data_IF_593613479502
#
_entry.id   IF_593613479502
#
_cell.length_a   1.000
_cell.length_b   1.000
_cell.length_c   1.000
_cell.angle_alpha   90.00
_cell.angle_beta   90.00
_cell.angle_gamma   90.00
#
_symmetry.space_group_name_H-M   'P 1'
#
loop_
_entity.id
_entity.type
_entity.pdbx_description
1 polymer ?
#
# COMPACT_ATOMS: atom_id res chain seq x y z
N UNK A 1 9.33 -13.46 -8.19
CA UNK A 1 8.04 -13.65 -7.57
C UNK A 1 7.48 -14.96 -7.65
N UNK A 2 7.25 -15.61 -6.33
CA UNK A 2 6.56 -16.97 -6.55
C UNK A 2 4.82 -16.35 -6.29
N UNK A 3 3.92 -15.71 -6.75
CA UNK A 3 2.64 -15.69 -6.47
C UNK A 3 2.05 -17.11 -6.32
N UNK A 4 2.64 -17.81 -5.78
CA UNK A 4 1.55 -18.99 -5.58
C UNK A 4 -0.02 -18.78 -5.17
N UNK A 5 -0.86 -18.76 -6.46
CA UNK A 5 -2.39 -19.30 -5.46
C UNK A 5 -2.49 -20.24 -5.72
N UNK A 6 -2.50 -20.49 -4.02
CA UNK A 6 -2.98 -21.56 -3.19
C UNK A 6 -4.71 -21.43 -3.62
N UNK A 7 -4.57 -22.71 -4.68
CA UNK A 7 -6.42 -22.88 -4.88
C UNK A 7 -6.77 -23.85 -3.90
N UNK A 8 -7.50 -24.33 -2.92
CA UNK A 8 -8.40 -25.22 -2.14
C UNK A 8 -8.75 -26.14 -3.52
N UNK A 9 -8.44 -26.75 -4.00
CA UNK A 9 -8.43 -28.69 -4.20
C UNK A 9 -9.01 -29.35 -3.39
N UNK A 10 -9.65 -28.85 -2.00
CA UNK A 10 -9.78 -30.18 -1.20
C UNK A 10 -8.70 -30.74 -0.06
N UNK A 11 -7.51 -30.60 -0.66
CA UNK A 11 -6.34 -31.06 -0.10
C UNK A 11 -5.68 -30.49 1.63
N UNK A 12 -5.62 -31.34 2.48
CA UNK A 12 -4.89 -30.75 4.24
C UNK A 12 -3.76 -29.89 3.48
N UNK A 13 -2.75 -30.52 2.81
CA UNK A 13 -1.54 -30.39 2.74
C UNK A 13 -1.23 -29.04 2.13
N UNK A 14 -2.20 -28.26 1.75
CA UNK A 14 -2.10 -26.84 1.53
C UNK A 14 -1.92 -25.88 2.85
N UNK A 15 -3.16 -26.68 3.60
CA UNK A 15 -2.68 -25.58 5.07
C UNK A 15 -1.77 -25.85 5.66
N UNK A 16 -0.85 -27.08 5.96
CA UNK A 16 0.20 -26.87 6.19
C UNK A 16 1.51 -26.07 5.84
N UNK A 17 1.45 -26.18 4.51
CA UNK A 17 1.68 -24.95 3.93
C UNK A 17 1.66 -23.63 3.77
N UNK A 18 0.87 -22.88 4.14
CA UNK A 18 0.40 -22.11 4.46
C UNK A 18 0.72 -21.35 5.54
N UNK A 19 0.79 -22.22 6.70
CA UNK A 19 1.11 -21.75 8.17
C UNK A 19 2.71 -22.05 8.10
N UNK A 20 3.14 -22.90 7.62
CA UNK A 20 4.61 -22.77 6.79
C UNK A 20 5.03 -21.57 6.78
N UNK A 21 4.41 -20.99 5.82
CA UNK A 21 4.87 -19.88 4.76
C UNK A 21 4.51 -18.46 5.98
N UNK A 22 3.82 -18.00 6.93
CA UNK A 22 3.07 -17.68 7.66
C UNK A 22 4.28 -17.51 9.11
N UNK A 23 4.75 -18.99 9.33
CA UNK A 23 5.72 -19.03 10.55
C UNK A 23 6.75 -18.69 10.01
N UNK A 24 7.66 -18.79 8.24
CA UNK A 24 8.76 -17.98 7.76
C UNK A 24 8.69 -16.12 7.67
N UNK A 25 7.89 -15.64 8.55
CA UNK A 25 7.25 -14.09 8.07
C UNK A 25 6.93 -13.94 6.90
N UNK A 26 6.00 -14.47 6.03
CA UNK A 26 5.77 -14.32 4.60
C UNK A 26 4.31 -13.33 5.08
N UNK A 27 4.42 -12.17 4.19
CA UNK A 27 2.86 -11.67 3.81
C UNK A 27 2.21 -12.34 2.91
N UNK A 28 0.92 -12.92 3.94
CA UNK A 28 -0.12 -14.22 3.81
C UNK A 28 -1.25 -12.68 2.96
N UNK A 29 -1.45 -12.55 1.74
CA UNK A 29 -3.45 -12.23 1.51
C UNK A 29 -4.08 -13.35 1.05
N UNK A 30 -4.67 -13.19 2.36
CA UNK A 30 -6.14 -14.68 2.08
C UNK A 30 -7.37 -13.98 1.81
N UNK A 31 -7.82 -14.44 0.84
CA UNK A 31 -9.38 -14.70 0.45
C UNK A 31 -10.25 -15.91 0.81
N UNK A 32 -11.13 -15.70 1.62
CA UNK A 32 -11.77 -16.33 1.89
C UNK A 32 -13.16 -16.34 1.67
N UNK A 33 -13.63 -17.60 0.82
CA UNK A 33 -14.86 -17.62 0.25
C UNK A 33 -15.72 -18.41 0.54
N UNK A 34 -17.20 -18.83 0.07
CA UNK A 34 -18.14 -19.84 0.59
C UNK A 34 -18.80 -20.24 -0.64
N UNK A 35 -18.87 -21.32 -1.21
CA UNK A 35 -19.58 -22.07 -2.51
C UNK A 35 -21.41 -20.91 -2.53
N UNK A 36 -21.76 -20.60 -3.12
CA UNK A 36 -23.15 -20.27 -3.43
C UNK A 36 -23.08 -18.79 -3.29
N UNK A 37 -21.65 -18.05 -3.43
CA UNK A 37 -21.60 -16.80 -2.60
C UNK A 37 -21.53 -15.81 -4.17
N UNK A 38 -22.36 -15.25 -4.41
CA UNK A 38 -22.98 -14.24 -5.68
C UNK A 38 -21.70 -13.38 -5.67
N UNK A 39 -20.92 -12.56 -5.00
CA UNK A 39 -20.41 -11.45 -4.54
C UNK A 39 -19.05 -11.98 -4.45
N UNK A 40 -18.70 -13.61 -3.90
CA UNK A 40 -17.39 -14.29 -4.67
C UNK A 40 -16.98 -14.51 -5.60
N UNK A 41 -17.98 -14.77 -6.16
CA UNK A 41 -17.80 -15.46 -7.73
C UNK A 41 -17.37 -14.02 -8.38
N UNK A 42 -17.77 -12.91 -8.61
CA UNK A 42 -17.35 -12.01 -8.82
C UNK A 42 -15.69 -11.32 -8.73
N UNK A 43 -15.56 -11.39 -7.49
CA UNK A 43 -14.07 -11.44 -6.81
C UNK A 43 -13.05 -11.95 -7.36
N UNK A 44 -13.45 -13.65 -7.39
CA UNK A 44 -12.37 -14.76 -7.77
C UNK A 44 -11.65 -14.52 -8.92
N UNK A 45 -12.45 -14.15 -9.96
CA UNK A 45 -11.65 -13.81 -11.31
C UNK A 45 -10.54 -12.71 -11.20
N UNK A 46 -10.72 -11.65 -10.31
CA UNK A 46 -9.98 -10.16 -9.99
C UNK A 46 -9.07 -10.90 -9.42
N UNK A 47 -9.31 -11.92 -8.23
CA UNK A 47 -8.40 -12.08 -7.43
C UNK A 47 -7.05 -12.97 -7.84
N UNK A 48 -7.50 -13.81 -9.23
CA UNK A 48 -6.63 -14.57 -9.67
C UNK A 48 -5.58 -14.31 -10.57
N UNK A 49 -6.20 -12.84 -11.15
CA UNK A 49 -5.35 -12.21 -12.06
C UNK A 49 -4.62 -11.24 -11.44
N UNK A 50 -4.74 -10.98 -9.96
CA UNK A 50 -3.04 -10.33 -9.33
C UNK A 50 -1.93 -10.73 -9.56
N UNK A 51 -1.11 -12.48 -9.87
CA UNK A 51 0.07 -12.42 -10.31
C UNK A 51 0.49 -11.65 -11.70
N UNK A 52 -0.66 -11.87 -12.68
CA UNK A 52 -0.40 -11.45 -13.75
C UNK A 52 0.07 -10.08 -14.03
N UNK A 53 -1.01 -9.01 -13.23
CA UNK A 53 -0.67 -7.95 -13.27
C UNK A 53 0.52 -7.42 -12.37
N UNK A 54 1.13 -8.51 -11.08
CA UNK A 54 1.97 -8.52 -10.74
C UNK A 54 3.58 -8.74 -11.66
N UNK A 55 3.31 -9.85 -12.48
CA UNK A 55 4.72 -9.85 -13.75
C UNK A 55 5.16 -8.29 -13.91
N UNK A 56 6.11 -7.99 -13.10
CA UNK A 56 6.95 -6.84 -13.86
C UNK A 56 7.44 -5.82 -12.86
N UNK A 57 6.56 -5.70 -11.90
CA UNK A 57 6.60 -4.46 -10.89
C UNK A 57 6.85 -4.82 -9.60
N UNK A 58 7.74 -6.29 -9.09
CA UNK A 58 8.08 -5.72 -7.62
C UNK A 58 9.44 -6.73 -7.80
N UNK A 59 10.17 -5.78 -7.35
CA UNK A 59 11.72 -6.02 -7.29
C UNK A 59 11.85 -6.88 -6.20
N UNK A 60 12.38 -8.25 -6.64
CA UNK A 60 13.30 -9.61 -5.39
C UNK A 60 12.58 -9.58 -3.66
N UNK A 61 11.23 -9.13 -3.42
CA UNK A 61 11.46 -9.53 -2.43
C UNK A 61 10.56 -10.46 -2.25
N UNK A 62 10.71 -12.12 -2.01
CA UNK A 62 9.96 -13.17 -2.13
C UNK A 62 8.73 -13.44 -0.81
N UNK A 63 8.08 -12.79 -0.59
CA UNK A 63 7.98 -12.26 0.63
C UNK A 63 6.04 -12.46 1.06
N UNK A 64 5.74 -12.09 -0.86
CA UNK A 64 4.20 -12.00 -0.65
C UNK A 64 3.60 -13.56 -1.38
N UNK A 65 2.29 -13.61 -0.75
CA UNK A 65 1.76 -14.92 -0.85
C UNK A 65 0.29 -14.43 -0.84
N UNK A 66 -0.79 -14.85 -2.24
CA UNK A 66 -1.89 -14.39 -2.27
C UNK A 66 -2.75 -16.02 -2.33
N UNK A 67 -3.76 -16.21 -1.36
CA UNK A 67 -4.31 -17.38 -0.90
C UNK A 67 -5.50 -17.42 -1.22
N UNK A 68 -6.37 -18.32 -1.40
CA UNK A 68 -7.21 -18.46 -1.75
C UNK A 68 -8.09 -19.63 -1.10
N UNK A 69 -9.23 -19.49 -0.10
CA UNK A 69 -9.66 -20.82 0.08
C UNK A 69 -11.08 -21.18 0.56
N UNK A 70 -11.78 -21.89 0.56
CA UNK A 70 -12.91 -22.10 0.83
C UNK A 70 -13.15 -21.76 2.23
N UNK A 71 -14.20 -21.43 3.18
CA UNK A 71 -14.93 -20.70 4.32
C UNK A 71 -14.05 -22.30 4.95
N UNK A 72 -14.74 -23.56 4.77
CA UNK A 72 -14.50 -25.02 5.20
C UNK A 72 -13.33 -25.70 5.75
N UNK A 73 -11.81 -24.90 5.23
CA UNK A 73 -10.55 -24.77 5.66
C UNK A 73 -10.39 -23.34 6.50
N UNK A 74 -10.89 -22.72 6.60
CA UNK A 74 -10.74 -21.80 7.44
C UNK A 74 -10.27 -22.30 9.23
N UNK A 75 -11.00 -22.94 9.78
CA UNK A 75 -10.71 -23.16 10.95
C UNK A 75 -9.49 -23.92 11.18
N UNK A 76 -8.60 -24.52 9.72
CA UNK A 76 -7.39 -25.40 10.01
C UNK A 76 -6.18 -24.07 9.46
N UNK A 77 -6.37 -22.94 9.16
CA UNK A 77 -5.39 -22.06 9.49
C UNK A 77 -4.98 -21.58 10.98
N UNK A 78 -3.69 -21.48 11.32
CA UNK A 78 -3.30 -20.74 12.51
C UNK A 78 -3.10 -19.28 12.13
N UNK A 79 -3.42 -18.51 13.56
CA UNK A 79 -3.19 -17.03 13.49
C UNK A 79 -3.61 -16.35 12.36
N UNK A 80 -4.67 -16.88 11.88
CA UNK A 80 -5.27 -16.03 10.64
C UNK A 80 -6.59 -14.82 11.31
N UNK A 81 -6.72 -15.03 12.77
CA UNK A 81 -7.85 -14.11 13.38
C UNK A 81 -9.17 -14.84 13.51
N UNK A 82 -9.83 -14.44 13.47
CA UNK A 82 -11.43 -14.75 14.12
C UNK A 82 -12.08 -15.41 12.55
N UNK A 83 -12.86 -16.37 12.74
CA UNK A 83 -13.46 -16.57 11.68
C UNK A 83 -14.44 -15.31 11.24
N UNK A 84 -14.68 -15.09 9.97
CA UNK A 84 -15.32 -13.81 9.12
C UNK A 84 -16.49 -14.13 8.96
N UNK A 85 -17.20 -12.81 9.62
CA UNK A 85 -18.34 -12.92 9.47
C UNK A 85 -19.63 -13.33 8.32
N UNK A 86 -18.55 -12.72 7.16
CA UNK A 86 -19.16 -12.39 5.94
C UNK A 86 -18.46 -12.99 4.95
N UNK A 87 -18.79 -12.92 3.64
CA UNK A 87 -18.31 -13.15 2.38
C UNK A 87 -18.53 -12.51 1.56
N UNK A 88 -17.44 -12.05 0.25
CA UNK A 88 -15.64 -12.02 0.45
C UNK A 88 -15.22 -11.70 1.55
N UNK A 89 -14.54 -12.33 2.26
CA UNK A 89 -13.38 -11.87 3.39
C UNK A 89 -12.11 -11.98 2.76
N UNK A 90 -11.32 -10.56 2.69
CA UNK A 90 -9.78 -10.06 2.37
C UNK A 90 -9.62 -9.82 3.58
N UNK A 91 -7.89 -10.18 3.80
CA UNK A 91 -7.08 -10.13 4.98
C UNK A 91 -5.50 -10.02 4.73
N UNK A 92 -4.55 -9.43 5.18
CA UNK A 92 -3.42 -9.35 4.80
C UNK A 92 -3.00 -9.87 6.25
N UNK A 93 -2.43 -10.79 6.28
CA UNK A 93 -1.67 -11.69 7.28
C UNK A 93 -0.53 -11.78 7.70
N UNK A 94 0.26 -11.03 8.85
CA UNK A 94 1.98 -11.18 9.16
C UNK A 94 1.86 -12.24 10.43
N UNK A 95 2.88 -12.60 11.03
CA UNK A 95 3.30 -12.93 12.08
C UNK A 95 2.60 -12.21 12.92
N UNK A 96 2.08 -10.68 13.03
CA UNK A 96 2.07 -9.80 14.23
C UNK A 96 0.74 -9.65 14.52
N UNK A 97 0.35 -9.44 12.67
CA UNK A 97 -0.90 -8.65 12.56
C UNK A 97 -1.75 -9.09 11.74
N UNK A 98 -3.26 -9.12 11.58
CA UNK A 98 -4.48 -9.64 10.64
C UNK A 98 -5.04 -8.15 10.19
N UNK A 99 -4.77 -7.78 9.00
CA UNK A 99 -5.76 -5.89 8.93
C UNK A 99 -6.16 -6.53 7.62
N UNK A 100 -7.82 -6.23 7.62
CA UNK A 100 -8.79 -6.47 6.69
C UNK A 100 -8.69 -5.48 5.22
N UNK A 101 -8.80 -5.92 4.52
CA UNK A 101 -9.28 -5.16 3.07
C UNK A 101 -9.83 -3.89 3.13
N UNK A 102 -11.08 -3.88 4.10
CA UNK A 102 -12.08 -3.22 4.11
C UNK A 102 -11.29 -2.03 4.83
N UNK A 103 -10.73 -1.90 5.84
CA UNK A 103 -9.97 -1.19 6.62
C UNK A 103 -8.98 -0.62 5.70
N UNK A 104 -8.92 -0.81 4.84
CA UNK A 104 -7.75 -0.02 3.87
C UNK A 104 -8.31 1.24 3.22
N UNK A 105 -7.93 2.31 3.96
CA UNK A 105 -7.87 3.56 3.49
C UNK A 105 -7.54 4.15 2.11
N UNK A 106 -8.09 4.00 0.91
CA UNK A 106 -8.19 4.01 -0.47
C UNK A 106 -8.94 4.90 -1.32
N UNK A 107 -8.95 5.93 -1.67
CA UNK A 107 -9.87 6.36 -2.49
C UNK A 107 -10.15 6.11 -3.68
N UNK A 108 -9.49 4.30 -3.85
CA UNK A 108 -10.05 3.46 -5.58
C UNK A 108 -9.88 2.20 -4.69
N UNK A 109 -10.64 1.80 -3.35
CA UNK A 109 -10.83 0.95 -2.77
C UNK A 109 -12.19 0.10 -3.54
N UNK A 110 -11.83 -1.17 -4.61
CA UNK A 110 -13.20 -1.67 -5.28
C UNK A 110 -12.74 -3.25 -4.92
N UNK A 111 -13.13 -4.25 -5.77
CA UNK A 111 -12.69 -5.67 -5.78
C UNK A 111 -12.32 -5.92 -7.29
N UNK A 112 -11.53 -4.63 -7.83
CA UNK A 112 -10.39 -4.90 -8.71
C UNK A 112 -9.29 -5.29 -8.97
N UNK A 113 -8.87 -6.05 -9.78
CA UNK A 113 -7.82 -6.66 -10.09
C UNK A 113 -6.23 -5.20 -9.34
N UNK A 114 -6.94 -4.61 -10.16
CA UNK A 114 -6.06 -3.13 -9.92
C UNK A 114 -5.68 -2.88 -8.17
N UNK A 115 -7.23 -2.77 -7.71
CA UNK A 115 -7.84 -2.11 -6.27
C UNK A 115 -6.82 -2.98 -5.31
N UNK A 116 -6.77 -4.74 -5.60
CA UNK A 116 -6.08 -5.68 -4.68
C UNK A 116 -4.54 -5.15 -4.88
N UNK A 117 -4.05 -5.28 -6.08
CA UNK A 117 -2.48 -5.02 -6.78
C UNK A 117 -2.06 -3.84 -5.82
N UNK A 118 -2.83 -2.49 -5.39
CA UNK A 118 -2.32 -1.26 -5.26
C UNK A 118 -2.18 -1.51 -3.44
N UNK A 119 -2.81 -2.41 -2.73
CA UNK A 119 -3.26 -2.72 -1.26
C UNK A 119 -2.06 -3.56 -1.31
N UNK A 120 -1.63 -4.61 -1.64
CA UNK A 120 -0.91 -5.25 -1.92
C UNK A 120 0.81 -4.53 -1.59
N UNK A 121 0.80 -3.95 -2.40
CA UNK A 121 1.70 -2.88 -2.60
C UNK A 121 1.97 -1.85 -1.74
N UNK A 122 1.08 -0.97 -0.81
CA UNK A 122 0.87 -0.35 0.05
C UNK A 122 1.18 -0.85 1.78
N UNK A 123 0.86 -2.33 1.32
CA UNK A 123 1.24 -2.97 2.56
C UNK A 123 2.85 -3.38 2.45
N UNK A 124 3.13 -3.93 1.58
CA UNK A 124 4.75 -4.19 1.26
C UNK A 124 5.41 -2.89 1.41
N UNK A 125 5.12 -1.91 1.04
CA UNK A 125 5.98 -0.68 0.83
C UNK A 125 6.15 0.03 2.16
N UNK A 126 5.38 -0.36 3.29
CA UNK A 126 5.82 0.05 4.69
C UNK A 126 7.21 -0.46 4.86
N UNK A 127 8.00 -0.71 4.44
CA UNK A 127 9.59 -0.16 5.30
C UNK A 127 9.57 0.14 6.36
N UNK A 128 9.35 0.02 7.50
CA UNK A 128 9.56 0.86 8.96
C UNK A 128 10.86 1.76 8.41
N UNK A 129 10.60 2.91 8.19
CA UNK A 129 11.49 3.97 7.92
C UNK A 129 11.44 5.29 6.87
N UNK A 130 10.82 5.21 5.74
CA UNK A 130 10.74 5.49 4.92
C UNK A 130 9.67 6.60 5.00
N UNK A 131 9.36 7.88 5.69
CA UNK A 131 8.47 8.96 5.49
C UNK A 131 8.81 9.41 4.52
N UNK A 132 7.72 9.32 3.52
CA UNK A 132 7.21 10.31 2.20
C UNK A 132 7.72 11.89 2.93
N UNK A 133 8.96 12.32 2.72
CA UNK A 133 9.58 13.54 2.99
C UNK A 133 8.47 14.48 1.99
N UNK A 134 7.16 14.68 2.28
CA UNK A 134 6.48 16.22 1.47
C UNK A 134 7.40 17.38 1.65
N UNK A 135 8.23 17.76 0.44
CA UNK A 135 8.97 18.77 0.84
C UNK A 135 8.54 20.37 1.55
N UNK A 136 8.79 20.45 2.86
CA UNK A 136 8.59 21.39 3.66
C UNK A 136 8.43 22.43 3.13
N UNK A 137 7.91 23.56 3.61
CA UNK A 137 8.00 25.09 3.55
C UNK A 137 9.49 25.83 4.15
N UNK A 138 10.22 25.78 3.06
CA UNK A 138 11.84 26.36 2.89
C UNK A 138 11.53 27.34 4.48
N UNK A 139 12.47 27.48 4.76
CA UNK A 139 12.72 28.45 6.45
C UNK A 139 13.28 29.42 6.18
N UNK A 140 13.11 30.77 6.66
CA UNK A 140 13.48 32.08 5.87
C UNK A 140 14.92 32.39 6.14
N UNK A 141 15.54 31.23 6.96
CA UNK A 141 16.97 31.47 7.07
C UNK A 141 17.22 30.65 5.74
N UNK A 142 16.54 29.60 5.04
CA UNK A 142 17.32 29.06 3.96
C UNK A 142 16.81 29.65 2.43
N UNK A 143 16.20 30.05 2.82
CA UNK A 143 15.19 31.26 1.85
C UNK A 143 16.43 32.73 1.10
N UNK A 144 17.01 33.34 2.65
CA UNK A 144 17.38 34.40 2.64
C UNK A 144 19.00 33.82 2.09
N UNK A 145 19.57 32.77 2.56
CA UNK A 145 21.02 32.26 2.11
C UNK A 145 21.03 32.00 1.19
N UNK A 146 19.98 31.88 -0.34
CA UNK A 146 20.60 31.53 -1.86
C UNK A 146 20.96 32.57 -2.22
N UNK A 147 21.98 32.23 -3.23
CA UNK A 147 22.62 33.43 -3.82
C UNK A 147 21.83 33.39 -5.57
N UNK A 148 21.24 33.96 -5.46
CA UNK A 148 20.51 34.40 -6.61
C UNK A 148 22.17 34.36 -7.63
N UNK A 149 23.12 35.17 -7.81
CA UNK A 149 24.16 35.38 -8.30
C UNK A 149 24.53 34.22 -9.06
N UNK A 150 24.27 33.02 -8.11
CA UNK A 150 25.15 31.39 -8.94
C UNK A 150 23.80 30.40 -7.96
N UNK A 151 22.30 30.31 -8.49
CA UNK A 151 21.46 29.16 -7.70
C UNK A 151 21.79 27.83 -7.42
N UNK A 152 22.08 27.01 -7.16
CA UNK A 152 22.06 26.04 -6.99
C UNK A 152 20.61 24.91 -7.32
N UNK A 153 20.97 24.73 -8.76
CA UNK A 153 19.95 23.70 -9.38
C UNK A 153 18.17 24.59 -9.54
N UNK A 154 17.61 23.61 -10.02
CA UNK A 154 15.95 24.65 -10.56
C UNK A 154 15.54 25.14 -9.66
N UNK A 155 14.80 24.27 -8.16
CA UNK A 155 14.49 25.05 -7.07
C UNK A 155 14.82 26.36 -6.74
N UNK A 156 16.05 26.59 -6.54
CA UNK A 156 16.79 27.91 -6.65
C UNK A 156 17.19 28.78 -7.72
N UNK A 157 17.27 28.52 -8.71
CA UNK A 157 16.55 29.38 -9.95
C UNK A 157 15.16 30.42 -10.02
N UNK A 158 14.08 29.05 -9.82
CA UNK A 158 12.87 29.16 -9.73
C UNK A 158 12.39 30.75 -8.71
N UNK A 159 12.94 30.04 -7.33
CA UNK A 159 12.98 30.93 -5.99
C UNK A 159 14.00 32.56 -6.58
N UNK A 160 14.47 32.70 -7.53
CA UNK A 160 15.39 33.87 -7.69
C UNK A 160 14.64 34.69 -8.79
N UNK A 161 13.95 33.67 -9.63
CA UNK A 161 12.92 34.43 -10.94
C UNK A 161 11.92 35.15 -10.45
N UNK A 162 11.31 34.46 -9.68
CA UNK A 162 9.90 35.13 -8.89
C UNK A 162 9.62 35.04 -7.42
N UNK A 163 10.42 34.74 -6.73
CA UNK A 163 10.61 34.61 -5.06
C UNK A 163 11.23 36.19 -4.53
N UNK A 164 11.82 36.90 -5.31
CA UNK A 164 12.44 38.14 -4.79
C UNK A 164 11.65 39.26 -5.50
N UNK A 165 10.52 39.47 -5.33
CA UNK A 165 9.68 41.16 -5.34
C UNK A 165 10.88 42.58 -5.73
N UNK A 166 11.68 42.89 -6.03
CA UNK A 166 11.83 43.51 -6.71
C UNK A 166 11.18 44.97 -5.83
N UNK A 167 11.65 45.98 -5.04
CA UNK A 167 10.97 46.26 -4.06
C UNK A 167 9.70 47.57 -5.15
N UNK A 168 8.64 46.85 -4.43
CA UNK A 168 7.62 47.72 -4.37
C UNK A 168 8.08 49.23 -3.45
N UNK A 169 7.24 50.56 -3.72
CA UNK A 169 8.00 51.76 -3.23
C UNK A 169 7.72 51.26 -1.53
N UNK A 170 8.30 51.35 -0.21
CA UNK A 170 7.65 51.76 0.86
C UNK A 170 6.66 52.63 0.80
N UNK A 171 5.59 52.61 1.37
CA UNK A 171 4.82 53.29 1.99
C UNK A 171 5.35 53.89 3.09
N UNK A 172 5.46 54.98 3.26
CA UNK A 172 5.62 56.20 4.25
C UNK A 172 4.48 56.23 5.03
N UNK A 173 4.45 55.89 6.35
CA UNK A 173 3.23 56.31 6.67
C UNK A 173 3.46 57.89 7.50
N UNK A 174 2.43 58.66 6.83
CA UNK A 174 2.59 59.83 7.12
C UNK A 174 1.84 59.98 8.63
N UNK A 175 3.03 60.68 9.94
CA UNK A 175 2.12 60.27 11.27
C UNK A 175 1.81 62.27 10.95
N UNK A 176 -0.19 61.98 11.14
CA UNK A 176 -0.72 63.27 11.44
C UNK A 176 -0.27 64.06 12.67
N UNK A 177 -0.12 65.05 13.19
CA UNK A 177 0.14 66.10 14.10
C UNK A 177 -1.46 66.12 14.46
#
# INVERSE_FOLDING_TARGET
MKSLIIKDNGNKEIIDEINNLLEKGKNIFLFTYMDGCGPCNSTIPQWDNIPNKMKGHVDHNNDVVTVRINKDLFPLLKKMGSEPGGFPSLRHVTKDQVEEYEDWQSPSKDRSTNSFVKWIQDKISKKPGVKKQKGGKWSLKYKRSINCKRPRGFSQRQHCKYGRKKGGPRKTQKKHK
#
